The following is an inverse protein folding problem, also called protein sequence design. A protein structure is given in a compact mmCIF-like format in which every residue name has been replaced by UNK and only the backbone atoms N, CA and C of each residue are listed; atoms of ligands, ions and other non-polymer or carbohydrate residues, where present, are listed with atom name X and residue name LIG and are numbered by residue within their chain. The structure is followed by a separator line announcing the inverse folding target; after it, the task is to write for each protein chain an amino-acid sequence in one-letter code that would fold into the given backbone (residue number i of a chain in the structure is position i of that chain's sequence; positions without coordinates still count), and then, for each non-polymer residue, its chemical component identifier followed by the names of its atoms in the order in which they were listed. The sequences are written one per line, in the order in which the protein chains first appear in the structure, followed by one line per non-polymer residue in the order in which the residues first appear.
data_IF_913811467032
#
_entry.id   IF_913811467032
#
_cell.length_a   1.000
_cell.length_b   1.000
_cell.length_c   1.000
_cell.angle_alpha   90.00
_cell.angle_beta   90.00
_cell.angle_gamma   90.00
#
_symmetry.space_group_name_H-M   'P 1'
#
loop_
_entity.id
_entity.type
_entity.pdbx_description
1 polymer ?
#
# COMPACT_ATOMS: atom_id res chain seq x y z
N UNK A 1 16.86 28.27 7.36
CA UNK A 1 17.48 26.27 7.83
C UNK A 1 16.68 25.60 6.43
N UNK A 2 17.59 24.96 5.25
CA UNK A 2 17.38 23.98 4.59
C UNK A 2 15.91 23.06 4.74
N UNK A 3 14.46 23.15 4.47
CA UNK A 3 13.86 21.84 4.83
C UNK A 3 13.43 21.18 3.30
N UNK A 4 13.61 20.10 3.27
CA UNK A 4 13.30 19.57 2.15
C UNK A 4 11.96 18.48 2.72
N UNK A 5 10.72 19.52 1.73
CA UNK A 5 9.45 18.97 2.04
C UNK A 5 8.55 17.99 0.67
N UNK A 6 8.42 17.09 0.90
CA UNK A 6 8.38 16.08 -0.27
C UNK A 6 7.30 15.59 0.61
N UNK A 7 6.15 15.09 -0.70
CA UNK A 7 5.10 13.94 -0.59
C UNK A 7 5.08 12.86 -1.59
N UNK A 8 5.24 12.04 -1.02
CA UNK A 8 6.10 10.62 -1.94
C UNK A 8 4.56 9.59 -2.31
N UNK A 9 4.22 9.95 -3.76
CA UNK A 9 3.03 8.97 -3.54
C UNK A 9 3.64 7.60 -4.45
N UNK A 10 3.50 6.11 -4.14
CA UNK A 10 3.75 4.77 -5.27
C UNK A 10 2.38 4.43 -5.44
N UNK A 11 2.21 4.18 -6.90
CA UNK A 11 1.52 3.02 -7.34
C UNK A 11 2.25 1.91 -7.47
N UNK A 12 1.73 0.85 -6.58
CA UNK A 12 2.01 -0.74 -6.24
C UNK A 12 1.46 -1.53 -6.95
N UNK A 13 2.08 -2.28 -7.65
CA UNK A 13 0.87 -3.61 -8.35
C UNK A 13 1.81 -4.76 -7.85
N UNK A 14 1.63 -6.13 -8.04
CA UNK A 14 1.29 -7.22 -7.72
C UNK A 14 0.41 -7.67 -8.11
N UNK A 15 0.96 -9.05 -8.51
CA UNK A 15 -0.16 -10.23 -9.15
C UNK A 15 0.02 -11.36 -7.86
N UNK A 16 -0.87 -12.06 -8.21
CA UNK A 16 -1.29 -13.36 -7.77
C UNK A 16 -0.23 -14.46 -8.36
N UNK A 17 0.09 -15.73 -7.97
CA UNK A 17 1.53 -16.92 -8.00
C UNK A 17 0.56 -17.13 -10.02
N UNK A 18 1.72 -16.87 -10.94
CA UNK A 18 1.12 -17.16 -12.55
C UNK A 18 -0.11 -16.53 -12.40
N UNK A 19 -0.78 -15.37 -12.09
CA UNK A 19 -1.52 -14.80 -12.32
C UNK A 19 -2.71 -15.52 -12.51
N UNK A 20 -2.93 -16.76 -11.33
CA UNK A 20 -3.64 -17.42 -11.15
C UNK A 20 -4.90 -16.26 -10.18
N UNK A 21 -6.32 -16.67 -10.72
CA UNK A 21 -7.57 -15.66 -10.73
C UNK A 21 -7.95 -16.23 -8.98
N UNK A 22 -7.35 -16.30 -8.03
CA UNK A 22 -7.57 -16.34 -6.16
C UNK A 22 -7.76 -15.29 -5.60
N UNK A 23 -7.86 -14.01 -5.96
CA UNK A 23 -8.89 -13.20 -5.70
C UNK A 23 -10.14 -13.11 -5.66
N UNK A 24 -11.02 -13.61 -5.03
CA UNK A 24 -12.40 -13.80 -5.43
C UNK A 24 -12.65 -13.29 -4.00
N UNK A 25 -14.42 -12.77 -4.38
CA UNK A 25 -15.12 -11.70 -3.37
C UNK A 25 -14.74 -12.27 -2.12
N UNK A 26 -14.87 -13.35 -1.34
CA UNK A 26 -15.11 -14.39 -0.57
C UNK A 26 -13.66 -13.97 0.46
N UNK A 27 -12.26 -13.78 -0.04
CA UNK A 27 -11.30 -13.13 0.08
C UNK A 27 -10.37 -11.88 0.17
N UNK A 28 -11.77 -11.11 -0.99
CA UNK A 28 -10.92 -9.37 -1.44
C UNK A 28 -10.89 -8.68 -0.10
N UNK A 29 -11.89 -8.43 0.56
CA UNK A 29 -11.69 -7.44 1.82
C UNK A 29 -11.08 -7.61 3.17
N UNK A 30 -10.54 -9.20 3.14
CA UNK A 30 -9.13 -9.48 4.63
C UNK A 30 -8.15 -9.19 3.42
N UNK A 31 -8.25 -9.78 2.52
CA UNK A 31 -6.89 -9.29 1.90
C UNK A 31 -6.49 -7.70 1.59
N UNK A 32 -7.70 -6.89 1.24
CA UNK A 32 -7.08 -5.23 0.89
C UNK A 32 -7.26 -4.83 2.95
N UNK A 33 -7.35 -5.77 3.71
CA UNK A 33 -7.60 -5.38 5.27
C UNK A 33 -5.94 -5.95 5.68
N UNK A 34 -5.43 -6.56 4.77
CA UNK A 34 -4.29 -6.82 6.15
C UNK A 34 -3.06 -6.03 4.77
N UNK A 35 -3.12 -6.16 3.83
CA UNK A 35 -1.88 -4.89 3.10
C UNK A 35 -2.61 -3.88 4.04
N UNK A 36 -3.35 -2.82 4.42
CA UNK A 36 -3.92 -1.74 5.14
C UNK A 36 -2.75 -2.06 6.30
N UNK A 37 -2.78 -3.17 7.08
CA UNK A 37 -1.99 -3.34 8.37
C UNK A 37 -0.50 -3.04 8.11
N UNK A 38 -0.33 -4.40 7.41
CA UNK A 38 1.01 -3.81 6.96
C UNK A 38 1.91 -2.51 5.70
N UNK A 39 0.72 -1.79 5.75
CA UNK A 39 1.16 -0.43 4.99
C UNK A 39 1.25 0.76 6.00
N UNK A 40 0.25 0.10 7.19
CA UNK A 40 0.05 1.03 8.26
C UNK A 40 1.49 1.07 9.17
N UNK A 41 2.08 -0.17 9.41
CA UNK A 41 2.86 -0.49 10.24
C UNK A 41 4.09 -0.28 9.93
N UNK A 42 4.20 -0.30 8.38
CA UNK A 42 5.84 0.57 7.93
C UNK A 42 5.19 2.26 7.83
N UNK A 43 4.54 2.58 8.64
CA UNK A 43 4.44 4.22 8.84
C UNK A 43 3.75 5.01 7.41
N UNK A 44 3.06 4.35 6.68
CA UNK A 44 2.78 4.82 5.30
C UNK A 44 1.18 4.64 5.32
N UNK A 45 0.55 5.48 4.53
CA UNK A 45 -0.97 5.65 4.16
C UNK A 45 -1.56 5.23 3.18
N UNK A 46 -2.19 3.91 2.90
CA UNK A 46 -2.83 3.07 2.09
C UNK A 46 -4.26 4.10 1.36
N UNK A 47 -4.53 4.90 0.80
CA UNK A 47 -5.14 5.62 0.25
C UNK A 47 -6.04 4.95 -0.44
N UNK A 48 -5.43 4.35 -1.39
CA UNK A 48 -6.98 3.21 -2.60
C UNK A 48 -5.96 2.27 -2.50
N UNK A 49 -7.11 0.98 -2.41
CA UNK A 49 -6.43 -0.35 -2.96
C UNK A 49 -7.65 -0.82 -3.60
N UNK A 50 -7.41 -1.78 -4.68
CA UNK A 50 -7.91 -1.55 -5.34
C UNK A 50 -7.78 -3.26 -6.57
N UNK A 51 -8.16 -4.17 -6.88
CA UNK A 51 -7.56 -5.33 -8.09
C UNK A 51 -8.65 -5.83 -8.92
N UNK A 52 -8.20 -7.18 -9.61
CA UNK A 52 -8.70 -7.63 -9.99
C UNK A 52 -8.86 -9.19 -9.80
N UNK A 53 -9.19 -10.11 -10.29
CA UNK A 53 -9.13 -11.76 -9.82
C UNK A 53 -7.08 -11.97 -9.72
N UNK A 54 -6.92 -11.41 -10.69
CA UNK A 54 -5.13 -11.94 -10.40
C UNK A 54 -4.22 -11.03 -10.14
N UNK A 55 -4.65 -9.62 -9.69
CA UNK A 55 -3.57 -8.43 -9.28
C UNK A 55 -4.26 -7.62 -8.45
N UNK A 56 -3.33 -6.74 -7.53
CA UNK A 56 -3.78 -5.62 -7.33
C UNK A 56 -3.28 -4.57 -7.33
N UNK A 57 -4.26 -3.52 -7.14
CA UNK A 57 -3.57 -1.86 -7.45
C UNK A 57 -3.43 -0.96 -5.94
N UNK A 58 -2.05 -0.58 -5.46
CA UNK A 58 -2.36 0.24 -4.30
C UNK A 58 -1.76 1.61 -4.63
N UNK A 59 -2.62 2.85 -3.88
CA UNK A 59 -1.90 4.03 -4.25
C UNK A 59 -1.75 4.15 -2.48
N UNK A 60 -0.20 4.07 -2.17
CA UNK A 60 0.27 4.46 -0.94
C UNK A 60 1.20 5.94 -1.17
N UNK A 61 0.68 6.60 0.27
CA UNK A 61 1.39 7.69 0.66
C UNK A 61 2.55 7.53 1.67
N UNK A 62 3.89 7.89 1.53
CA UNK A 62 4.98 7.48 2.35
C UNK A 62 5.42 8.60 2.58
N UNK A 63 5.81 8.61 4.05
CA UNK A 63 5.97 10.22 4.74
C UNK A 63 7.15 9.60 5.27
N UNK A 64 8.58 10.73 4.79
CA UNK A 64 9.75 10.58 5.51
C UNK A 64 9.63 10.89 7.14
N UNK A 65 9.79 9.67 8.37
CA UNK A 65 10.18 9.89 9.09
C UNK A 65 11.41 11.12 9.73
N UNK A 66 10.95 12.16 10.15
CA UNK A 66 11.85 12.88 11.17
C UNK A 66 12.49 12.11 12.21
N UNK A 67 13.75 12.01 12.04
CA UNK A 67 14.38 11.05 13.04
C UNK A 67 15.31 12.10 13.85
N UNK A 68 14.70 13.25 14.49
CA UNK A 68 14.99 14.15 15.22
C UNK A 68 14.20 14.52 16.04
N UNK A 69 14.29 13.91 17.71
CA UNK A 69 14.11 14.36 18.78
C UNK A 69 14.23 16.22 19.18
N UNK A 70 13.59 16.82 18.92
CA UNK A 70 14.24 18.36 19.49
C UNK A 70 13.61 18.10 20.81
#
# INVERSE_FOLDING_TARGET
MPQSIVKMLAHIVFSTKNRADLIHPGIEDDLFGYIHGVVKNNDAKLIIANGTTNHIHLLVSYQRKSIFPI
#
